data_IF_530716596890
#
_entry.id   IF_530716596890
#
_cell.length_a   1.000
_cell.length_b   1.000
_cell.length_c   1.000
_cell.angle_alpha   90.00
_cell.angle_beta   90.00
_cell.angle_gamma   90.00
#
_symmetry.space_group_name_H-M   'P 1'
#
loop_
_entity.id
_entity.type
_entity.pdbx_description
1 polymer ?
#
# COMPACT_ATOMS: atom_id res chain seq x y z
N UNK A 1 -10.71 -20.84 -5.07
CA UNK A 1 -10.42 -19.96 -5.42
C UNK A 1 -8.58 -19.42 -5.75
N UNK A 2 -8.69 -18.48 -6.75
CA UNK A 2 -6.83 -18.45 -7.55
C UNK A 2 -6.24 -17.94 -6.33
N UNK A 3 -4.98 -19.09 -6.12
CA UNK A 3 -4.14 -18.36 -4.80
C UNK A 3 -3.49 -16.89 -4.55
N UNK A 4 -3.22 -16.51 -5.67
CA UNK A 4 -2.67 -14.84 -5.68
C UNK A 4 -3.97 -14.10 -5.04
N UNK A 5 -5.16 -14.34 -5.30
CA UNK A 5 -6.58 -13.61 -4.73
C UNK A 5 -6.50 -13.85 -3.63
N UNK A 6 -6.57 -14.93 -2.54
CA UNK A 6 -5.94 -15.11 -1.78
C UNK A 6 -5.30 -13.75 -1.00
N UNK A 7 -3.79 -13.83 -1.61
CA UNK A 7 -2.91 -13.39 -1.05
C UNK A 7 -3.32 -11.89 -1.06
N UNK A 8 -3.42 -11.24 -2.42
CA UNK A 8 -4.80 -9.58 -2.33
C UNK A 8 -5.56 -9.46 -1.45
N UNK A 9 -6.62 -10.63 -1.16
CA UNK A 9 -7.41 -10.11 -0.19
C UNK A 9 -7.01 -10.06 1.27
N UNK A 10 -5.93 -10.96 1.59
CA UNK A 10 -5.38 -11.06 2.70
C UNK A 10 -4.34 -9.81 3.02
N UNK A 11 -3.29 -9.14 1.96
CA UNK A 11 -3.16 -7.83 2.09
C UNK A 11 -4.02 -6.87 2.30
N UNK A 12 -4.78 -6.43 1.52
CA UNK A 12 -5.97 -5.68 1.56
C UNK A 12 -6.43 -5.76 2.91
N UNK A 13 -6.70 -6.43 3.77
CA UNK A 13 -7.01 -6.32 4.89
C UNK A 13 -5.83 -6.24 6.06
N UNK A 14 -5.14 -6.53 5.93
CA UNK A 14 -4.05 -6.24 6.71
C UNK A 14 -3.63 -4.66 6.20
N UNK A 15 -3.49 -4.29 5.30
CA UNK A 15 -3.18 -2.72 4.76
C UNK A 15 -4.65 -1.97 5.81
N UNK A 16 -5.68 -2.37 5.64
CA UNK A 16 -7.02 -1.72 6.74
C UNK A 16 -6.43 -1.44 7.74
N UNK A 17 -6.04 -2.71 8.71
CA UNK A 17 -5.66 -2.96 9.85
C UNK A 17 -4.40 -2.18 10.43
N UNK A 18 -3.44 -1.67 9.45
CA UNK A 18 -2.76 -0.70 9.58
C UNK A 18 -2.69 0.59 10.22
N UNK A 19 -3.46 0.86 9.10
CA UNK A 19 -4.25 2.31 9.24
C UNK A 19 -4.49 2.37 10.42
N UNK A 20 -5.67 1.68 10.82
CA UNK A 20 -6.16 2.02 12.41
C UNK A 20 -4.84 2.32 13.46
N UNK A 21 -3.57 1.04 13.32
CA UNK A 21 -2.59 1.30 14.30
C UNK A 21 -2.03 2.68 13.66
N UNK A 22 -1.38 3.33 12.55
CA UNK A 22 -1.07 4.03 12.19
C UNK A 22 -2.00 5.23 12.86
N UNK A 23 -3.05 5.58 12.89
CA UNK A 23 -3.67 6.69 13.80
C UNK A 23 -3.67 6.18 15.44
N UNK A 24 -3.67 5.23 15.65
CA UNK A 24 -3.40 4.71 17.15
C UNK A 24 -1.49 5.57 17.54
N UNK A 25 -1.19 5.40 16.89
CA UNK A 25 0.53 5.70 17.21
C UNK A 25 0.37 7.24 16.82
N UNK A 26 0.20 7.81 15.61
CA UNK A 26 0.46 9.04 15.52
C UNK A 26 -0.42 10.24 16.01
N UNK A 27 -1.66 9.61 16.31
CA UNK A 27 -2.57 11.03 16.64
C UNK A 27 -2.30 11.65 17.97
N UNK A 28 -2.33 12.49 18.44
CA UNK A 28 -2.06 13.57 19.90
C UNK A 28 -3.15 12.63 21.08
N UNK A 29 -4.57 12.92 20.15
CA UNK A 29 -5.36 12.21 21.35
C UNK A 29 -4.92 10.58 21.76
N UNK A 30 -3.87 9.98 21.26
CA UNK A 30 -3.97 9.06 21.74
C UNK A 30 -2.63 8.28 21.75
N UNK A 31 -1.28 8.25 21.20
CA UNK A 31 0.06 7.94 21.67
C UNK A 31 0.74 9.10 21.28
N UNK A 32 0.23 9.74 20.12
CA UNK A 32 1.20 11.33 19.70
C UNK A 32 2.57 10.92 19.35
N UNK A 33 2.98 10.06 18.81
CA UNK A 33 4.23 9.01 18.48
C UNK A 33 4.23 10.57 17.04
N UNK A 34 5.46 10.93 17.28
CA UNK A 34 6.18 11.79 15.77
C UNK A 34 6.38 10.74 14.65
N UNK A 35 5.63 11.38 13.62
CA UNK A 35 5.71 10.32 12.45
C UNK A 35 7.00 9.77 11.79
N UNK A 36 7.93 10.62 12.27
CA UNK A 36 9.45 9.80 11.53
C UNK A 36 10.00 8.89 12.57
N UNK A 37 9.54 8.87 13.66
CA UNK A 37 9.89 7.28 14.50
C UNK A 37 8.92 6.39 14.65
N UNK A 38 7.81 6.79 14.05
CA UNK A 38 6.89 5.93 14.28
C UNK A 38 6.74 5.13 12.62
N UNK A 39 7.26 5.81 11.29
CA UNK A 39 7.92 5.40 10.53
C UNK A 39 9.03 4.48 10.37
N UNK A 40 9.76 5.02 11.11
CA UNK A 40 10.87 3.96 11.58
C UNK A 40 10.98 2.92 12.05
N UNK A 41 10.11 2.24 12.91
CA UNK A 41 9.44 1.45 13.38
C UNK A 41 9.06 0.73 12.80
N UNK A 42 8.25 1.02 11.42
CA UNK A 42 7.36 -0.21 10.59
C UNK A 42 8.28 -0.17 9.50
N UNK A 43 9.58 0.58 9.30
CA UNK A 43 10.46 -0.28 8.63
C UNK A 43 11.15 -1.36 9.03
N UNK A 44 11.31 -1.11 10.31
CA UNK A 44 11.88 -2.10 11.12
C UNK A 44 11.38 -3.52 10.99
N UNK A 45 9.62 -3.50 11.34
CA UNK A 45 8.58 -4.52 11.03
C UNK A 45 8.53 -4.94 9.87
N UNK A 46 8.47 -4.37 8.76
CA UNK A 46 8.75 -4.86 6.94
C UNK A 46 10.25 -4.99 6.85
N UNK A 47 11.16 -4.76 7.29
CA UNK A 47 12.60 -5.46 7.19
C UNK A 47 12.80 -7.00 7.89
N UNK A 48 11.78 -6.98 9.43
CA UNK A 48 11.82 -8.20 9.64
C UNK A 48 10.97 -9.45 8.91
N UNK A 49 9.47 -8.97 8.25
CA UNK A 49 9.07 -9.62 7.76
C UNK A 49 9.74 -10.07 5.92
N UNK A 50 10.21 -9.42 5.78
CA UNK A 50 11.57 -9.80 4.63
C UNK A 50 12.23 -10.97 5.01
N UNK A 51 12.73 -11.02 6.21
CA UNK A 51 13.87 -12.00 6.50
C UNK A 51 13.19 -12.97 6.70
N UNK A 52 12.13 -12.89 7.77
CA UNK A 52 11.03 -14.41 8.24
C UNK A 52 10.78 -14.89 6.85
N UNK A 53 10.24 -14.20 5.51
CA UNK A 53 10.22 -14.55 4.24
C UNK A 53 10.93 -15.27 3.87
N UNK A 54 12.09 -14.78 3.43
CA UNK A 54 13.42 -15.56 3.14
C UNK A 54 13.50 -16.66 4.10
N UNK A 55 13.23 -17.19 5.02
CA UNK A 55 13.73 -18.00 6.00
C UNK A 55 12.06 -19.14 6.04
N UNK A 56 11.35 -18.75 5.76
CA UNK A 56 10.46 -19.89 5.36
C UNK A 56 9.71 -20.41 4.20
N UNK A 57 9.73 -19.22 2.96
CA UNK A 57 9.86 -19.30 1.97
C UNK A 57 11.38 -19.67 0.74
N UNK A 58 11.91 -20.39 1.17
CA UNK A 58 13.17 -20.24 0.59
C UNK A 58 12.87 -20.94 -1.07
N UNK A 59 12.86 -19.77 -1.88
CA UNK A 59 13.17 -19.85 -2.83
C UNK A 59 14.57 -21.48 -3.81
N UNK A 60 13.83 -22.44 -4.30
CA UNK A 60 14.94 -23.20 -4.25
C UNK A 60 15.57 -22.76 -6.01
N UNK A 61 15.07 -22.04 -6.73
CA UNK A 61 15.38 -21.56 -8.17
C UNK A 61 15.70 -19.74 -8.11
N UNK A 62 17.07 -19.50 -7.96
CA UNK A 62 17.24 -18.41 -8.21
C UNK A 62 18.03 -18.37 -9.26
N UNK A 63 16.87 -17.68 -10.36
CA UNK A 63 17.49 -17.76 -12.18
C UNK A 63 17.46 -16.20 -12.27
N UNK A 64 17.64 -15.25 -11.34
CA UNK A 64 17.66 -14.12 -11.72
C UNK A 64 18.77 -13.42 -10.56
N UNK A 65 19.61 -12.40 -10.79
CA UNK A 65 20.20 -11.65 -10.20
C UNK A 65 19.99 -11.53 -8.94
N UNK A 66 19.78 -11.79 -7.87
CA UNK A 66 18.70 -11.67 -6.64
C UNK A 66 19.63 -10.35 -5.95
N UNK A 67 21.25 -10.07 -6.13
CA UNK A 67 21.39 -8.57 -5.68
C UNK A 67 20.63 -7.63 -6.55
N UNK A 68 20.77 -8.00 -8.03
CA UNK A 68 20.23 -6.77 -8.59
C UNK A 68 18.52 -6.61 -8.14
N UNK A 69 17.68 -7.77 -8.09
CA UNK A 69 16.64 -7.57 -7.29
C UNK A 69 16.30 -6.38 -6.13
N UNK A 70 17.32 -6.79 -5.17
CA UNK A 70 17.09 -6.32 -3.64
C UNK A 70 18.15 -5.15 -4.21
N UNK A 71 18.62 -4.95 -5.11
CA UNK A 71 19.10 -2.82 -4.93
C UNK A 71 18.20 -1.95 -5.76
N UNK A 72 17.44 -2.92 -6.60
CA UNK A 72 15.73 -2.16 -7.20
C UNK A 72 14.67 -1.92 -6.58
N UNK A 73 14.73 -2.79 -5.36
CA UNK A 73 14.18 -2.38 -3.90
C UNK A 73 14.20 -1.48 -2.89
N UNK A 74 15.50 -0.71 -3.37
CA UNK A 74 15.64 0.27 -2.57
C UNK A 74 14.97 1.08 -2.85
N UNK A 75 14.92 2.15 -3.85
CA UNK A 75 13.74 3.15 -4.67
C UNK A 75 12.55 2.51 -4.08
N UNK A 76 11.79 1.21 -4.30
CA UNK A 76 10.15 1.07 -4.11
C UNK A 76 10.32 1.69 -2.52
N UNK A 77 11.21 1.02 -1.66
CA UNK A 77 11.33 1.19 -0.21
C UNK A 77 11.40 2.77 -0.01
N UNK A 78 11.61 3.63 -0.71
CA UNK A 78 11.88 4.94 -0.85
C UNK A 78 10.68 5.66 -0.69
N UNK A 79 10.47 5.12 -2.00
CA UNK A 79 8.56 5.73 -2.76
C UNK A 79 7.82 5.52 -1.09
N UNK A 80 7.81 3.77 -0.88
CA UNK A 80 6.83 3.48 -0.04
C UNK A 80 6.79 4.18 1.37
N UNK A 81 8.10 4.28 1.99
CA UNK A 81 8.36 5.01 3.24
C UNK A 81 7.74 6.31 3.33
N UNK A 82 8.46 7.02 1.67
CA UNK A 82 8.24 8.55 1.99
C UNK A 82 6.37 8.77 1.96
N UNK A 83 5.58 8.41 0.94
CA UNK A 83 3.73 8.07 0.89
C UNK A 83 3.71 7.42 2.24
N UNK A 84 3.93 6.83 3.14
CA UNK A 84 3.61 6.33 4.73
C UNK A 84 4.10 7.53 5.81
N UNK A 85 4.77 8.58 4.92
CA UNK A 85 5.53 9.65 6.05
C UNK A 85 4.55 10.51 5.65
N UNK A 86 3.73 10.62 4.62
CA UNK A 86 2.55 11.74 4.48
C UNK A 86 1.39 11.40 5.25
N UNK A 87 1.06 9.86 4.57
CA UNK A 87 0.07 9.25 5.71
C UNK A 87 0.04 9.98 7.20
N UNK A 88 1.51 9.40 7.82
CA UNK A 88 1.40 9.57 9.54
C UNK A 88 1.41 10.70 9.42
N UNK A 89 1.73 11.21 8.88
CA UNK A 89 1.60 13.20 8.93
C UNK A 89 0.57 14.10 8.71
N UNK A 90 -0.13 13.39 8.17
CA UNK A 90 -1.92 13.77 8.17
C UNK A 90 -3.03 13.15 8.88
N UNK A 91 -2.12 11.95 9.56
CA UNK A 91 -3.40 11.37 10.72
C UNK A 91 -2.79 12.04 12.27
N UNK A 92 -1.55 12.49 12.15
CA UNK A 92 -0.60 13.01 13.55
C UNK A 92 -1.49 14.56 13.95
N UNK A 93 -2.03 15.22 12.74
CA UNK A 93 -3.26 16.35 12.92
C UNK A 93 -4.45 16.14 13.62
N UNK A 94 -5.09 17.03 14.43
CA UNK A 94 -6.01 16.79 15.20
C UNK A 94 -6.97 16.69 14.39
N UNK A 95 -7.31 17.11 12.97
CA UNK A 95 -8.22 17.05 12.12
C UNK A 95 -8.30 15.63 11.10
N UNK A 96 -7.13 14.97 11.54
CA UNK A 96 -7.26 13.73 10.73
C UNK A 96 -7.76 12.53 10.82
N UNK A 97 -8.85 12.29 9.76
CA UNK A 97 -9.94 11.05 9.63
C UNK A 97 -9.22 10.04 9.15
N UNK A 98 -9.20 8.93 9.60
CA UNK A 98 -9.28 7.58 8.55
C UNK A 98 -10.07 7.36 7.81
N UNK A 99 -11.59 7.93 8.37
CA UNK A 99 -12.60 7.61 6.94
C UNK A 99 -12.56 8.30 5.53
N UNK A 100 -11.63 9.37 6.18
CA UNK A 100 -11.58 10.54 4.74
C UNK A 100 -10.39 10.16 4.10
N UNK A 101 -9.39 9.82 4.31
CA UNK A 101 -8.01 9.61 4.34
C UNK A 101 -7.85 8.38 3.21
N UNK A 102 -8.48 7.35 3.90
CA UNK A 102 -7.93 6.17 3.30
C UNK A 102 -8.91 5.34 1.55
N UNK A 103 -9.93 6.30 1.26
CA UNK A 103 -10.29 6.18 0.12
C UNK A 103 -9.28 7.49 -0.68
N UNK A 104 -8.98 8.57 -0.05
CA UNK A 104 -8.29 9.39 -0.86
C UNK A 104 -7.28 8.73 -1.75
N UNK A 105 -6.13 8.20 -0.47
CA UNK A 105 -4.80 7.96 -1.42
C UNK A 105 -5.04 5.93 -1.87
N UNK A 106 -5.85 5.32 -1.72
CA UNK A 106 -6.49 4.18 -2.02
C UNK A 106 -6.69 4.59 -3.53
N UNK A 107 -6.84 6.13 -4.48
CA UNK A 107 -6.92 6.29 -5.48
C UNK A 107 -5.46 5.73 -6.19
N UNK A 108 -4.92 5.40 -5.89
CA UNK A 108 -3.43 4.91 -5.93
C UNK A 108 -3.68 3.86 -7.26
N UNK A 109 -4.51 2.81 -6.65
CA UNK A 109 -5.00 1.59 -7.30
C UNK A 109 -5.36 1.86 -8.91
N UNK A 110 -6.12 3.02 -9.19
CA UNK A 110 -6.59 3.95 -10.48
C UNK A 110 -5.36 3.82 -10.84
N UNK A 111 -3.76 4.65 -10.10
CA UNK A 111 -2.85 4.96 -10.74
C UNK A 111 -1.79 4.01 -11.24
N UNK A 112 -1.89 2.77 -10.13
CA UNK A 112 -1.11 1.37 -10.52
C UNK A 112 -2.06 0.74 -11.76
N UNK A 113 -3.02 0.91 -11.62
CA UNK A 113 -3.79 0.00 -13.05
C UNK A 113 -3.27 0.43 -14.34
N UNK A 114 -3.29 2.24 -14.29
CA UNK A 114 -2.96 2.90 -15.61
C UNK A 114 -1.15 2.45 -15.65
N UNK A 115 -0.46 2.61 -14.74
CA UNK A 115 0.76 2.27 -15.14
C UNK A 115 1.26 0.82 -15.45
N UNK A 116 0.42 -0.16 -14.49
CA UNK A 116 0.80 -1.58 -15.34
C UNK A 116 0.27 -1.98 -16.41
N UNK A 117 -0.86 -1.25 -17.20
CA UNK A 117 -1.44 -1.06 -18.51
C UNK A 117 -0.37 -0.32 -19.59
N UNK A 118 0.31 0.96 -18.98
CA UNK A 118 1.19 1.30 -19.77
C UNK A 118 2.84 1.16 -19.96
N UNK A 119 3.03 0.22 -18.89
CA UNK A 119 4.11 -0.10 -18.83
C UNK A 119 4.78 -1.62 -18.65
N UNK A 120 3.86 -2.45 -18.65
CA UNK A 120 3.81 -3.99 -18.31
C UNK A 120 2.81 -4.38 -20.04
N UNK A 121 1.98 -3.26 -20.42
CA UNK A 121 1.53 -3.72 -21.79
C UNK A 121 0.21 -4.81 -21.20
N UNK A 122 -0.21 -4.96 -19.69
CA UNK A 122 -1.15 -5.73 -19.60
C UNK A 122 -2.68 -5.39 -19.51
N UNK A 123 -2.80 -4.80 -20.99
CA UNK A 123 -4.34 -4.68 -21.49
C UNK A 123 -5.30 -5.67 -21.02
N UNK A 124 -5.83 -5.64 -20.43
CA UNK A 124 -6.96 -6.68 -20.55
C UNK A 124 -8.03 -6.61 -21.41
N UNK A 125 -8.65 -8.00 -22.10
CA UNK A 125 -9.27 -7.87 -23.82
C UNK A 125 -10.97 -8.31 -23.06
N UNK A 126 -11.85 -7.50 -24.33
CA UNK A 126 -13.14 -7.43 -24.14
C UNK A 126 -13.34 -7.57 -22.65
N UNK A 127 -14.45 -7.97 -22.23
CA UNK A 127 -15.39 -7.37 -21.09
C UNK A 127 -14.64 -6.96 -19.53
N UNK A 128 -13.73 -7.89 -19.99
CA UNK A 128 -12.79 -7.53 -17.72
C UNK A 128 -11.44 -6.14 -18.63
N UNK A 129 -11.61 -5.78 -19.46
CA UNK A 129 -10.94 -4.53 -19.47
C UNK A 129 -12.31 -3.26 -18.74
N UNK A 130 -13.87 -3.38 -19.26
CA UNK A 130 -14.48 -2.20 -18.85
C UNK A 130 -14.67 -2.85 -17.46
N UNK A 131 -14.77 -4.17 -16.80
CA UNK A 131 -15.20 -4.28 -15.65
C UNK A 131 -13.83 -4.02 -14.55
N UNK A 132 -12.95 -3.85 -14.38
CA UNK A 132 -11.28 -3.15 -14.38
C UNK A 132 -11.22 -1.56 -14.31
N UNK A 133 -12.36 -1.18 -15.23
CA UNK A 133 -12.30 0.38 -15.48
C UNK A 133 -13.18 0.86 -15.04
N UNK A 134 -14.20 0.36 -14.79
CA UNK A 134 -15.70 0.48 -13.72
C UNK A 134 -15.19 0.72 -12.34
N UNK A 135 -14.25 -0.82 -12.42
CA UNK A 135 -13.97 -0.69 -10.37
C UNK A 135 -13.24 0.16 -9.92
N UNK A 136 -11.79 0.65 -11.15
CA UNK A 136 -11.27 1.64 -10.51
C UNK A 136 -12.31 3.00 -10.76
N UNK A 137 -12.77 3.49 -11.41
CA UNK A 137 -13.61 4.58 -11.46
C UNK A 137 -14.76 4.74 -10.31
N UNK A 138 -15.37 3.47 -9.63
CA UNK A 138 -15.81 3.58 -8.37
C UNK A 138 -15.23 3.94 -7.37
N UNK A 139 -13.59 3.21 -7.49
CA UNK A 139 -13.05 3.66 -6.48
C UNK A 139 -12.44 5.46 -6.37
N UNK A 140 -12.21 5.43 -7.51
CA UNK A 140 -12.13 7.17 -7.09
C UNK A 140 -13.59 8.01 -6.77
N UNK A 141 -14.76 7.31 -7.51
CA UNK A 141 -15.69 8.48 -7.45
C UNK A 141 -16.33 8.39 -5.64
N UNK A 142 -15.71 6.85 -5.07
CA UNK A 142 -16.05 6.98 -3.73
C UNK A 142 -14.98 7.60 -2.56
N UNK A 143 -13.58 7.85 -3.70
CA UNK A 143 -12.56 8.41 -2.75
C UNK A 143 -12.94 10.00 -2.90
N UNK A 144 -13.20 10.65 -4.24
CA UNK A 144 -14.13 12.39 -4.71
C UNK A 144 -15.63 12.43 -3.46
N UNK A 145 -16.26 11.96 -3.77
CA UNK A 145 -17.17 12.08 -2.43
C UNK A 145 -17.40 12.13 -1.37
N UNK A 146 -15.83 11.74 -0.66
CA UNK A 146 -15.51 11.65 0.91
C UNK A 146 -14.84 13.02 0.86
N UNK A 147 -13.85 13.38 0.07
CA UNK A 147 -13.42 14.36 -0.10
C UNK A 147 -13.46 15.65 -0.14
N UNK A 148 -14.76 15.68 -1.08
CA UNK A 148 -15.67 16.74 -0.85
C UNK A 148 -16.78 17.23 0.34
N UNK A 149 -16.57 16.88 1.58
CA UNK A 149 -17.06 16.86 2.64
C UNK A 149 -15.97 17.51 4.02
#
# INVERSE_FOLDING_TARGET
MKLWLVFGLTASLLYGLTVIFFKLLTAERFLGGQPGWVLAGVGLGIAACGTLGAVFWPTVSVGGDTLQAFLWAIPVALMNGFATLLVLRVLHTPTGNVSQLVPIYNTNTLVAFILAVLFFRELPHGPDLIRNLIGALLIVLGATLIGMK
#
